data_IF_294109092137
#
_entry.id   IF_294109092137
#
_cell.length_a   1.000
_cell.length_b   1.000
_cell.length_c   1.000
_cell.angle_alpha   90.00
_cell.angle_beta   90.00
_cell.angle_gamma   90.00
#
_symmetry.space_group_name_H-M   'P 1'
#
loop_
_entity.id
_entity.type
_entity.pdbx_description
1 polymer ?
#
# COMPACT_ATOMS: atom_id res chain seq x y z
N UNK A 1 6.53 1.48 -24.58
CA UNK A 1 7.67 0.91 -23.38
C UNK A 1 7.41 -0.25 -23.01
N UNK A 2 8.12 -1.48 -22.94
CA UNK A 2 7.83 -2.58 -22.61
C UNK A 2 8.68 -3.40 -21.52
N UNK A 3 8.15 -3.98 -20.01
CA UNK A 3 9.30 -4.63 -19.25
C UNK A 3 8.42 -5.43 -18.99
N UNK A 4 9.51 -6.37 -18.48
CA UNK A 4 9.13 -7.65 -17.77
C UNK A 4 9.43 -7.71 -16.56
N UNK A 5 8.48 -7.82 -15.67
CA UNK A 5 8.32 -7.86 -13.70
C UNK A 5 8.39 -9.26 -13.81
N UNK A 6 9.29 -10.23 -12.39
CA UNK A 6 8.93 -11.05 -11.71
C UNK A 6 8.38 -10.64 -10.47
N UNK A 7 7.26 -10.81 -9.82
CA UNK A 7 6.75 -10.48 -8.54
C UNK A 7 6.67 -11.62 -7.62
N UNK A 8 7.68 -11.53 -6.49
CA UNK A 8 7.69 -12.57 -5.76
C UNK A 8 6.68 -11.88 -4.24
N UNK A 9 6.19 -12.94 -3.47
CA UNK A 9 5.78 -12.55 -2.20
C UNK A 9 6.45 -11.98 -0.94
N UNK A 10 7.84 -11.74 -1.17
CA UNK A 10 8.23 -10.22 -1.05
C UNK A 10 8.44 -8.84 -1.41
N UNK A 11 8.08 -9.33 -2.64
CA UNK A 11 7.38 -7.36 -3.38
C UNK A 11 5.99 -7.47 -2.80
N UNK A 12 5.27 -8.24 -2.59
CA UNK A 12 3.82 -8.17 -2.14
C UNK A 12 4.04 -7.71 -0.40
N UNK A 13 4.97 -8.27 0.08
CA UNK A 13 5.04 -7.99 1.42
C UNK A 13 5.84 -6.51 1.92
N UNK A 14 6.51 -6.13 1.03
CA UNK A 14 6.99 -4.85 0.86
C UNK A 14 5.61 -3.82 0.52
N UNK A 15 5.14 -4.24 -0.74
CA UNK A 15 3.86 -3.41 -0.83
C UNK A 15 2.39 -3.46 0.14
N UNK A 16 2.38 -4.33 0.77
CA UNK A 16 1.36 -4.03 1.76
C UNK A 16 1.88 -3.39 2.77
N UNK A 17 2.80 -3.67 3.93
CA UNK A 17 3.67 -2.79 4.27
C UNK A 17 3.84 -1.49 4.16
N UNK A 18 4.32 -1.12 3.09
CA UNK A 18 3.83 0.36 2.71
C UNK A 18 2.93 0.99 2.36
N UNK A 19 1.59 0.23 1.85
CA UNK A 19 0.82 0.67 1.86
C UNK A 19 -0.44 0.77 3.19
N UNK A 20 0.04 -0.46 3.59
CA UNK A 20 -0.83 -0.33 5.06
C UNK A 20 -0.86 0.93 6.21
N UNK A 21 0.81 0.96 6.15
CA UNK A 21 1.39 2.15 6.97
C UNK A 21 1.00 3.73 6.44
N UNK A 22 0.90 3.89 5.05
CA UNK A 22 0.98 5.31 4.52
C UNK A 22 -0.11 5.74 3.76
N UNK A 23 -0.91 4.52 3.12
CA UNK A 23 -2.01 4.96 2.29
C UNK A 23 -3.59 4.51 3.02
N UNK A 24 -3.37 3.23 3.85
CA UNK A 24 -4.69 2.66 4.23
C UNK A 24 -5.35 3.72 5.49
N UNK A 25 -4.60 5.01 5.75
CA UNK A 25 -5.03 5.35 7.46
C UNK A 25 -4.69 4.76 8.90
N UNK A 26 -4.41 3.17 8.81
CA UNK A 26 -3.63 2.32 9.81
C UNK A 26 -3.41 2.99 10.78
N UNK A 27 -2.08 3.71 10.49
CA UNK A 27 -1.58 4.46 11.14
C UNK A 27 -2.20 4.85 12.12
N UNK A 28 -3.80 5.29 12.18
CA UNK A 28 -4.86 6.09 12.87
C UNK A 28 -5.53 5.19 13.79
N UNK A 29 -5.16 4.14 13.66
CA UNK A 29 -6.30 2.95 14.32
C UNK A 29 -5.61 2.43 15.97
N UNK A 30 -3.98 3.03 16.05
CA UNK A 30 -4.01 2.52 17.56
C UNK A 30 -4.08 4.01 18.40
N UNK A 31 -3.79 5.35 17.11
CA UNK A 31 -4.45 6.40 18.06
C UNK A 31 -5.79 6.71 18.89
N UNK A 32 -7.12 6.33 17.67
CA UNK A 32 -8.62 6.50 18.34
C UNK A 32 -8.32 5.01 19.37
N UNK A 33 -7.89 4.06 19.08
CA UNK A 33 -8.00 2.93 20.15
C UNK A 33 -7.92 3.31 21.58
N UNK A 34 -6.31 4.46 21.26
CA UNK A 34 -6.09 4.80 22.33
C UNK A 34 -6.77 6.06 23.33
N UNK A 35 -6.95 7.00 22.52
CA UNK A 35 -8.31 7.80 22.64
C UNK A 35 -9.50 7.54 23.22
N UNK A 36 -9.59 6.18 22.91
CA UNK A 36 -11.09 5.88 23.46
C UNK A 36 -11.32 5.03 24.92
N UNK A 37 -9.90 4.33 25.18
CA UNK A 37 -9.83 3.58 25.89
C UNK A 37 -9.72 4.66 27.15
N UNK A 38 -8.85 5.90 26.89
CA UNK A 38 -8.58 7.17 28.08
C UNK A 38 -9.73 7.08 28.01
N UNK A 39 -10.07 8.06 27.20
CA UNK A 39 -11.95 8.81 27.49
C UNK A 39 -12.74 7.85 28.41
N UNK A 40 -13.38 6.35 28.23
CA UNK A 40 -13.78 5.68 29.15
C UNK A 40 -12.39 5.76 30.31
N UNK A 41 -11.61 5.66 30.30
CA UNK A 41 -11.19 5.82 31.83
C UNK A 41 -11.51 7.12 32.43
N UNK A 42 -11.24 8.39 31.79
CA UNK A 42 -11.87 10.15 32.57
C UNK A 42 -12.94 9.73 32.58
N UNK A 43 -13.78 9.15 31.87
CA UNK A 43 -15.43 9.11 32.50
C UNK A 43 -16.43 8.18 33.57
N UNK A 44 -15.33 7.29 33.57
CA UNK A 44 -15.78 6.46 35.11
C UNK A 44 -15.30 6.75 36.31
N UNK A 45 -13.50 7.22 35.92
CA UNK A 45 -12.88 7.74 37.43
C UNK A 45 -12.62 9.02 37.74
N UNK A 46 -13.84 9.84 37.01
CA UNK A 46 -13.30 11.78 36.72
C UNK A 46 -12.12 11.82 36.79
N UNK A 47 -11.62 13.76 36.64
CA UNK A 47 -10.53 14.16 36.74
C UNK A 47 -9.91 14.39 37.87
N UNK A 48 -10.71 13.63 39.08
CA UNK A 48 -9.68 13.84 40.51
C UNK A 48 -8.70 12.52 40.78
N UNK A 49 -8.58 12.00 39.81
CA UNK A 49 -7.95 10.55 39.83
C UNK A 49 -5.69 11.04 40.16
N UNK A 50 -5.58 10.44 41.05
CA UNK A 50 -4.08 10.27 41.37
C UNK A 50 -3.07 10.52 39.72
N UNK A 51 -2.57 11.80 39.71
CA UNK A 51 -1.75 11.56 38.36
C UNK A 51 -0.74 10.51 38.21
N UNK A 52 -0.47 9.86 38.88
CA UNK A 52 0.42 8.27 39.04
C UNK A 52 -0.36 7.39 38.37
N UNK A 53 -1.69 7.12 39.09
CA UNK A 53 -2.20 6.12 38.48
C UNK A 53 -2.69 6.78 36.87
N UNK A 54 -3.31 8.13 36.75
CA UNK A 54 -3.38 8.18 35.12
C UNK A 54 -2.46 7.85 34.76
N UNK A 55 -1.02 8.14 34.70
CA UNK A 55 -0.11 7.76 34.11
C UNK A 55 0.46 6.27 33.00
N UNK A 56 -0.13 5.75 34.33
CA UNK A 56 -0.16 4.17 34.63
C UNK A 56 -1.00 3.53 33.24
N UNK A 57 -2.25 3.92 33.66
CA UNK A 57 -3.01 3.77 33.05
C UNK A 57 -3.39 4.17 31.38
N UNK A 58 -2.96 5.11 30.86
CA UNK A 58 -2.55 6.09 29.87
C UNK A 58 -1.56 4.79 29.07
N UNK A 59 -0.25 4.41 29.60
CA UNK A 59 1.03 3.61 29.43
C UNK A 59 -0.14 2.41 29.12
N UNK A 60 -0.45 1.89 29.80
CA UNK A 60 -1.20 0.46 29.46
C UNK A 60 -1.75 0.84 28.34
N UNK A 61 -3.04 1.46 28.20
CA UNK A 61 -3.67 1.62 26.84
C UNK A 61 -3.10 1.47 25.81
N UNK A 62 -1.65 2.44 25.75
CA UNK A 62 -1.12 2.82 24.67
C UNK A 62 -0.16 1.35 24.15
N UNK A 63 -0.05 0.47 25.12
CA UNK A 63 0.58 -0.66 24.98
C UNK A 63 -0.69 -1.54 24.11
N UNK A 64 -1.96 -1.83 24.77
CA UNK A 64 -3.01 -2.59 24.05
C UNK A 64 -3.62 -1.32 22.81
N UNK A 65 -3.32 -0.81 22.45
CA UNK A 65 -3.43 0.18 21.21
C UNK A 65 -2.38 -0.33 20.19
N UNK A 66 -1.10 -0.55 20.51
CA UNK A 66 -0.26 -1.41 19.74
C UNK A 66 -0.17 -2.41 19.55
N UNK A 67 -0.64 -3.55 20.38
CA UNK A 67 -1.11 -4.72 20.31
C UNK A 67 -1.88 -4.82 19.37
N UNK A 68 -3.06 -4.29 19.47
CA UNK A 68 -4.65 -4.76 18.56
C UNK A 68 -3.89 -3.60 17.14
N UNK A 69 -3.23 -2.62 16.94
CA UNK A 69 -2.80 -2.11 15.65
C UNK A 69 -1.37 -3.50 15.21
N UNK A 70 -1.23 -4.41 15.70
CA UNK A 70 0.52 -5.32 15.42
C UNK A 70 -0.74 -6.64 15.22
N UNK A 71 -1.74 -6.78 15.70
CA UNK A 71 -2.41 -7.69 14.81
C UNK A 71 -3.36 -7.50 13.71
N UNK A 72 -3.83 -7.04 13.26
CA UNK A 72 -4.39 -5.83 12.48
C UNK A 72 -2.81 -5.95 11.12
N UNK A 73 -2.16 -5.47 11.39
CA UNK A 73 -0.86 -5.75 10.24
C UNK A 73 -0.18 -6.67 9.86
N UNK A 74 -0.07 -7.83 10.73
CA UNK A 74 0.12 -9.44 10.84
C UNK A 74 -1.21 -9.92 9.63
N UNK A 75 -2.73 -9.79 10.30
CA UNK A 75 -3.87 -10.16 9.65
C UNK A 75 -3.84 -9.85 8.32
N UNK A 76 -3.52 -8.80 8.16
CA UNK A 76 -3.20 -8.13 6.64
C UNK A 76 -2.14 -8.70 5.66
N UNK A 77 -1.05 -8.54 6.09
CA UNK A 77 -0.26 -8.97 5.77
C UNK A 77 -0.09 -10.67 5.26
N UNK A 78 -0.62 -11.53 6.01
CA UNK A 78 -0.84 -12.60 6.13
C UNK A 78 -1.96 -13.03 4.79
N UNK A 79 -3.28 -12.66 4.89
CA UNK A 79 -4.13 -12.00 3.74
C UNK A 79 -3.68 -12.05 2.14
N UNK A 80 -2.52 -11.44 2.49
CA UNK A 80 -2.17 -10.63 0.80
C UNK A 80 -1.40 -11.51 0.51
N UNK A 81 -0.20 -11.98 1.61
CA UNK A 81 0.35 -13.07 0.61
C UNK A 81 -0.35 -14.89 0.66
N UNK A 82 -1.02 -15.30 1.31
CA UNK A 82 -1.96 -16.39 1.14
C UNK A 82 -2.69 -16.35 0.15
N UNK A 83 -3.32 -14.98 -0.12
CA UNK A 83 -4.18 -15.39 -1.14
C UNK A 83 -3.21 -14.84 -2.66
N UNK A 84 -2.14 -14.99 -2.87
CA UNK A 84 -1.50 -14.89 -3.84
C UNK A 84 -1.48 -16.48 -4.34
N UNK A 85 -1.03 -16.47 -5.50
CA UNK A 85 -0.43 -17.33 -6.31
C UNK A 85 -0.11 -17.37 -7.96
N UNK A 86 0.86 -17.81 -8.17
CA UNK A 86 1.00 -17.69 -9.45
C UNK A 86 -0.54 -18.47 -10.38
N UNK A 87 -1.55 -18.79 -10.33
CA UNK A 87 -2.30 -19.62 -10.72
C UNK A 87 -3.53 -18.43 -10.85
N UNK A 88 -3.68 -17.52 -10.11
CA UNK A 88 -4.11 -16.25 -10.08
C UNK A 88 -3.54 -15.18 -10.80
N UNK A 89 -2.55 -15.25 -11.31
CA UNK A 89 -1.82 -13.92 -11.99
C UNK A 89 -1.40 -12.99 -10.92
N UNK A 90 -1.21 -13.32 -9.75
CA UNK A 90 -0.49 -12.39 -8.72
C UNK A 90 0.72 -12.29 -8.49
N UNK A 91 1.15 -13.62 -8.86
CA UNK A 91 3.06 -13.81 -8.17
C UNK A 91 3.16 -14.21 -10.06
N UNK A 92 4.36 -14.05 -10.00
CA UNK A 92 5.56 -14.49 -11.08
C UNK A 92 5.70 -13.51 -12.59
N UNK A 93 5.76 -14.06 -13.36
CA UNK A 93 6.20 -13.28 -15.08
C UNK A 93 5.06 -12.10 -14.89
N UNK A 94 4.57 -11.10 -15.48
CA UNK A 94 4.23 -10.02 -15.98
C UNK A 94 4.72 -9.25 -16.40
N UNK A 95 4.31 -8.73 -18.11
CA UNK A 95 4.66 -7.53 -18.38
C UNK A 95 3.88 -6.58 -18.68
N UNK A 96 4.32 -5.52 -18.48
CA UNK A 96 4.08 -4.28 -18.30
C UNK A 96 3.99 -3.26 -19.81
N UNK A 97 3.31 -2.84 -20.49
CA UNK A 97 3.53 -2.28 -21.58
C UNK A 97 2.54 -1.12 -21.80
N UNK A 98 3.47 0.06 -21.39
CA UNK A 98 3.03 1.04 -21.64
C UNK A 98 2.63 1.86 -23.20
N UNK A 99 1.56 1.88 -23.61
CA UNK A 99 0.33 2.52 -24.30
C UNK A 99 0.67 4.12 -24.48
N UNK A 100 0.01 4.90 -25.53
CA UNK A 100 -0.96 5.89 -26.14
C UNK A 100 -1.90 6.48 -24.92
N UNK A 101 -2.67 5.09 -24.65
CA UNK A 101 -3.91 5.60 -23.74
C UNK A 101 -3.70 5.00 -22.62
N UNK A 102 -3.06 4.33 -22.05
CA UNK A 102 -3.20 3.36 -20.90
C UNK A 102 -1.93 2.85 -20.57
N UNK A 103 -1.82 1.33 -20.12
CA UNK A 103 -1.06 0.10 -19.81
C UNK A 103 -1.26 -0.98 -19.84
N UNK A 104 -1.18 -2.07 -20.44
CA UNK A 104 -1.36 -3.07 -20.61
C UNK A 104 -0.37 -4.51 -19.78
N UNK A 105 -0.92 -5.16 -18.80
CA UNK A 105 -0.47 -5.84 -18.50
C UNK A 105 -0.96 -7.67 -18.24
N UNK A 106 -0.03 -8.63 -18.67
CA UNK A 106 -0.27 -9.12 -19.37
C UNK A 106 0.84 -10.28 -17.93
N UNK A 107 -0.24 -11.63 -17.76
CA UNK A 107 0.54 -12.81 -17.53
C UNK A 107 0.29 -13.95 -18.13
N UNK A 108 0.51 -15.26 -17.40
CA UNK A 108 0.63 -16.38 -18.41
C UNK A 108 -1.21 -16.54 -17.89
N UNK A 109 -1.81 -16.03 -17.07
CA UNK A 109 -3.44 -16.44 -17.01
C UNK A 109 -4.26 -15.23 -17.22
N UNK A 110 -3.70 -14.25 -17.69
CA UNK A 110 -4.70 -12.85 -17.99
C UNK A 110 -4.02 -11.66 -19.06
N UNK A 111 -5.08 -11.00 -19.11
CA UNK A 111 -4.58 -9.91 -20.21
C UNK A 111 -5.08 -8.33 -19.56
N UNK A 112 -5.11 -7.73 -18.90
CA UNK A 112 -5.87 -6.41 -18.31
C UNK A 112 -4.73 -4.98 -18.77
N UNK A 113 -5.92 -4.17 -19.75
CA UNK A 113 -5.65 -2.91 -20.06
C UNK A 113 -6.14 -1.97 -19.22
N UNK A 114 -5.22 -1.18 -18.86
CA UNK A 114 -5.94 0.10 -17.96
C UNK A 114 -5.63 1.55 -18.25
N UNK A 115 -6.38 2.22 -18.94
CA UNK A 115 -6.36 3.40 -19.10
C UNK A 115 -5.70 4.49 -18.16
N UNK A 116 -4.96 5.57 -18.44
CA UNK A 116 -4.54 6.27 -17.53
C UNK A 116 -5.41 7.38 -16.58
N UNK A 117 -6.81 7.32 -17.50
CA UNK A 117 -7.63 7.65 -15.95
C UNK A 117 -7.89 6.56 -14.84
N UNK A 118 -8.09 5.35 -15.31
CA UNK A 118 -7.94 4.12 -14.29
C UNK A 118 -7.05 4.55 -13.00
N UNK A 119 -6.01 5.17 -13.52
CA UNK A 119 -5.06 5.14 -12.26
C UNK A 119 -5.31 6.05 -10.98
N UNK A 120 -5.40 5.22 -9.82
CA UNK A 120 -5.89 6.31 -8.79
C UNK A 120 -5.05 6.99 -8.26
N UNK A 121 -3.21 6.07 -8.15
CA UNK A 121 -2.43 6.89 -7.43
C UNK A 121 -1.19 6.02 -7.97
N UNK A 122 -0.50 6.99 -8.32
CA UNK A 122 1.13 6.73 -8.29
C UNK A 122 2.02 7.00 -7.40
N UNK A 123 2.75 6.08 -6.61
CA UNK A 123 3.72 5.91 -5.89
C UNK A 123 5.34 5.55 -6.15
N UNK A 124 5.98 6.72 -5.83
CA UNK A 124 7.46 5.90 -6.11
C UNK A 124 8.09 5.96 -4.94
N UNK A 125 8.79 4.78 -4.41
CA UNK A 125 9.87 4.56 -3.45
C UNK A 125 11.43 4.19 -4.32
N UNK A 126 12.41 4.38 -3.50
CA UNK A 126 13.94 3.87 -3.87
C UNK A 126 13.78 2.85 -4.70
N UNK A 127 12.89 1.43 -4.30
CA UNK A 127 13.12 0.09 -4.89
C UNK A 127 11.58 -0.63 -5.63
N UNK A 128 10.63 0.34 -5.42
CA UNK A 128 9.49 0.33 -5.78
C UNK A 128 8.59 1.30 -6.63
N UNK A 129 8.12 0.77 -7.37
CA UNK A 129 6.89 1.69 -8.55
C UNK A 129 5.46 1.16 -7.90
N UNK A 130 4.84 1.65 -7.53
CA UNK A 130 3.44 1.44 -7.08
C UNK A 130 1.99 2.00 -7.39
N UNK A 131 1.35 1.37 -9.10
CA UNK A 131 0.74 1.75 -9.96
C UNK A 131 -1.08 1.43 -8.83
N UNK A 132 -1.68 2.03 -8.31
CA UNK A 132 -3.13 2.46 -7.64
C UNK A 132 -3.67 2.53 -8.56
N UNK A 133 -4.76 1.66 -9.04
CA UNK A 133 -6.14 0.97 -9.77
C UNK A 133 -7.27 1.27 -9.20
N UNK A 134 -7.27 1.16 -7.62
CA UNK A 134 -8.23 1.56 -6.59
C UNK A 134 -7.81 2.02 -5.36
N UNK A 135 -8.16 2.43 -3.99
CA UNK A 135 -7.89 2.44 -2.99
C UNK A 135 -7.01 0.92 -2.12
N UNK A 136 -7.55 -0.26 -2.68
CA UNK A 136 -7.15 -1.29 -2.00
C UNK A 136 -6.36 -1.85 -3.09
N UNK A 137 -6.45 -1.42 -4.20
CA UNK A 137 -5.76 -2.43 -5.49
C UNK A 137 -4.41 -1.59 -6.44
N UNK A 138 -3.49 -2.20 -6.19
CA UNK A 138 -2.13 -1.83 -6.38
C UNK A 138 -0.97 -2.82 -7.58
N UNK A 139 -0.59 -2.18 -8.36
CA UNK A 139 0.22 -3.55 -9.08
C UNK A 139 2.04 -2.92 -8.76
N UNK A 140 2.74 -3.99 -8.26
CA UNK A 140 3.73 -3.54 -8.02
C UNK A 140 5.02 -4.09 -8.69
N UNK A 141 5.91 -3.02 -9.16
CA UNK A 141 7.01 -2.99 -10.27
C UNK A 141 8.43 -2.82 -9.50
N UNK A 142 9.19 -3.77 -9.22
CA UNK A 142 10.36 -3.49 -8.47
C UNK A 142 11.13 -3.08 -9.42
N UNK A 143 12.20 -2.33 -8.38
CA UNK A 143 13.15 -1.40 -8.94
C UNK A 143 14.66 -2.58 -9.82
N UNK A 144 14.20 -3.88 -9.37
CA UNK A 144 15.93 -4.43 -9.38
C UNK A 144 15.06 -5.61 -11.38
N UNK A 145 14.16 -4.98 -11.72
CA UNK A 145 13.49 -5.96 -13.22
C UNK A 145 13.95 -4.46 -14.23
N UNK A 146 14.52 -3.66 -13.65
CA UNK A 146 15.23 -3.12 -14.86
C UNK A 146 16.62 -3.26 -15.17
N UNK A 147 17.33 -2.98 -15.96
CA UNK A 147 18.63 -3.21 -16.30
C UNK A 147 19.70 -2.15 -15.38
N UNK A 148 18.82 -1.13 -15.45
CA UNK A 148 19.97 0.15 -14.72
C UNK A 148 18.56 1.38 -14.20
N UNK A 149 19.10 2.05 -13.23
CA UNK A 149 18.08 3.18 -12.71
C UNK A 149 17.67 4.12 -13.72
N UNK A 150 18.42 4.57 -14.21
CA UNK A 150 18.25 5.52 -15.61
C UNK A 150 16.64 4.57 -16.61
N UNK A 151 16.20 3.26 -16.31
CA UNK A 151 15.84 2.53 -17.01
C UNK A 151 14.33 2.82 -16.34
N UNK A 152 14.40 2.36 -14.91
CA UNK A 152 13.52 2.93 -13.95
C UNK A 152 12.63 4.02 -13.88
N UNK A 153 13.90 5.35 -14.10
CA UNK A 153 13.36 6.07 -13.43
C UNK A 153 12.54 6.89 -15.11
N UNK A 154 12.98 6.21 -16.16
CA UNK A 154 12.29 6.48 -17.49
C UNK A 154 11.00 6.07 -17.41
N UNK A 155 10.54 4.54 -17.02
CA UNK A 155 9.78 3.94 -16.81
C UNK A 155 8.22 4.91 -16.31
N UNK A 156 9.16 5.40 -14.89
CA UNK A 156 8.08 6.00 -13.86
C UNK A 156 8.05 7.44 -14.47
N UNK A 157 8.57 8.05 -14.77
CA UNK A 157 8.45 9.22 -15.75
C UNK A 157 7.10 9.18 -16.72
N UNK A 158 7.32 7.65 -18.00
CA UNK A 158 6.28 7.95 -18.70
C UNK A 158 4.59 7.68 -18.23
N UNK A 159 5.27 6.64 -17.05
CA UNK A 159 3.77 6.73 -16.11
C UNK A 159 2.89 7.67 -15.77
N UNK A 160 4.00 8.80 -15.29
CA UNK A 160 3.88 9.75 -14.50
C UNK A 160 3.08 10.84 -15.45
N UNK A 161 3.88 11.35 -16.49
CA UNK A 161 3.02 12.26 -17.86
C UNK A 161 1.61 11.49 -18.77
N UNK A 162 1.67 10.40 -18.73
CA UNK A 162 0.33 9.35 -19.03
C UNK A 162 -0.67 10.06 -18.46
N UNK A 163 -0.63 9.75 -17.31
CA UNK A 163 -1.17 9.88 -16.07
C UNK A 163 -1.65 11.67 -15.60
N UNK A 164 -0.68 12.69 -15.75
CA UNK A 164 -0.91 13.76 -15.55
C UNK A 164 -1.91 14.13 -17.20
N UNK A 165 -1.30 13.59 -18.22
CA UNK A 165 -1.99 14.03 -19.36
C UNK A 165 -3.50 13.76 -19.15
N UNK A 166 -3.62 12.75 -18.80
CA UNK A 166 -5.36 12.32 -18.77
C UNK A 166 -6.23 12.89 -18.29
N UNK A 167 -6.01 13.59 -17.20
CA UNK A 167 -5.90 14.22 -15.62
C UNK A 167 -5.97 15.74 -15.81
N UNK A 168 -5.30 16.18 -17.05
CA UNK A 168 -5.83 17.19 -17.18
C UNK A 168 -7.03 17.78 -18.38
N UNK A 169 -6.60 16.42 -19.53
CA UNK A 169 -7.94 16.55 -20.42
C UNK A 169 -9.03 16.57 -19.78
N UNK A 170 -9.32 16.02 -18.33
CA UNK A 170 -11.12 16.25 -17.86
C UNK A 170 -11.44 17.47 -17.57
N UNK A 171 -11.04 18.52 -17.44
CA UNK A 171 -11.40 19.40 -16.93
C UNK A 171 -11.72 20.68 -18.35
#
# INVERSE_FOLDING_TARGET
>A
MRINVDITKKDLFWMNSHLFLTTSGAYKIPIYAWLTMAGIFFYNAGFSADITLIAYKLSVFLGWALIIFSVFYILSTITVISGSSDSYGVLGKHTYELQENGFVESTDVNETFTNWKGIYRLIKTNNYVYIKTAPSLAHVIPKRCFSNEKEFEEFYSRLKTGHENASNKAI
#
